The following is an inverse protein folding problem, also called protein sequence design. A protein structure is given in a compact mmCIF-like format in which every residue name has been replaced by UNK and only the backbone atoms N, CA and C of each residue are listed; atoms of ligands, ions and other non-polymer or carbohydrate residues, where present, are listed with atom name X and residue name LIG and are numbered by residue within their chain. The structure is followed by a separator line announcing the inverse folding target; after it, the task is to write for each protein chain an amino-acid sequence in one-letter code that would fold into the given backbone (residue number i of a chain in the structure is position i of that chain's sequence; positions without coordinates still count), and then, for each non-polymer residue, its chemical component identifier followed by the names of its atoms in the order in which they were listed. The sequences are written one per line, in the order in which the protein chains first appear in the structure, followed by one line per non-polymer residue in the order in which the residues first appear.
data_IF_843247615271
#
_entry.id   IF_843247615271
#
_cell.length_a   1.000
_cell.length_b   1.000
_cell.length_c   1.000
_cell.angle_alpha   90.00
_cell.angle_beta   90.00
_cell.angle_gamma   90.00
#
_symmetry.space_group_name_H-M   'P 1'
#
loop_
_entity.id
_entity.type
_entity.pdbx_description
1 polymer ?
#
# COMPACT_ATOMS: atom_id res chain seq x y z
N UNK A 1 -10.98 13.88 -4.49
CA UNK A 1 -9.95 12.90 -3.59
C UNK A 1 -9.74 12.06 -5.04
N UNK A 2 -8.85 12.08 -5.29
CA UNK A 2 -8.16 11.30 -6.24
C UNK A 2 -8.46 9.82 -6.31
N UNK A 3 -9.34 9.26 -7.52
CA UNK A 3 -9.66 7.72 -7.73
C UNK A 3 -8.89 6.57 -7.06
N UNK A 4 -7.53 6.68 -7.71
CA UNK A 4 -6.61 5.70 -6.70
C UNK A 4 -6.31 5.80 -5.80
N UNK A 5 -6.45 7.32 -4.48
CA UNK A 5 -6.19 7.33 -3.74
C UNK A 5 -7.03 6.50 -2.90
N UNK A 6 -8.36 6.50 -2.89
CA UNK A 6 -9.51 6.23 -2.22
C UNK A 6 -9.76 4.26 -2.77
N UNK A 7 -9.01 4.25 -3.70
CA UNK A 7 -9.01 2.33 -4.40
C UNK A 7 -7.86 2.18 -3.15
N UNK A 8 -6.53 2.14 -3.21
CA UNK A 8 -5.52 2.10 -2.33
C UNK A 8 -6.39 1.76 -0.80
N UNK A 9 -6.78 2.54 -0.26
CA UNK A 9 -7.20 2.61 1.10
C UNK A 9 -8.47 1.73 1.19
N UNK A 10 -8.84 1.89 0.79
CA UNK A 10 -10.21 0.48 0.56
C UNK A 10 -9.49 -1.14 0.58
N UNK A 11 -8.95 -1.40 -0.19
CA UNK A 11 -7.69 -2.22 -0.69
C UNK A 11 -7.04 -2.86 0.81
N UNK A 12 -6.23 -2.05 1.11
CA UNK A 12 -5.93 -1.86 2.74
C UNK A 12 -6.75 -2.01 3.63
N UNK A 13 -7.70 -1.67 3.97
CA UNK A 13 -8.42 -2.25 5.19
C UNK A 13 -9.52 -3.47 4.88
N UNK A 14 -9.72 -3.72 3.42
CA UNK A 14 -10.11 -5.37 3.11
C UNK A 14 -8.98 -6.33 3.03
N UNK A 15 -7.85 -5.66 3.01
CA UNK A 15 -6.65 -7.00 2.66
C UNK A 15 -5.90 -7.45 4.47
N UNK A 16 -6.14 -6.00 5.34
CA UNK A 16 -5.30 -5.84 6.69
C UNK A 16 -6.44 -5.97 8.00
N UNK A 17 -7.51 -5.45 7.56
CA UNK A 17 -8.81 -5.11 8.87
C UNK A 17 -8.08 -4.09 9.95
N UNK A 18 -8.01 -4.23 10.84
CA UNK A 18 -7.63 -3.76 12.02
C UNK A 18 -6.00 -2.63 11.87
N UNK A 19 -5.59 -3.64 11.06
CA UNK A 19 -4.15 -3.46 11.26
C UNK A 19 -3.95 -2.48 9.37
N UNK A 20 -4.79 -2.12 8.96
CA UNK A 20 -4.50 -1.43 7.56
C UNK A 20 -3.78 -0.38 7.86
N UNK A 21 -4.45 0.64 9.06
CA UNK A 21 -4.17 2.04 9.51
C UNK A 21 -2.32 2.14 10.26
N UNK A 22 -1.98 0.86 10.84
CA UNK A 22 -0.69 0.78 11.26
C UNK A 22 0.06 0.45 9.86
N UNK A 23 -0.71 -0.51 9.25
CA UNK A 23 0.51 -0.84 7.69
C UNK A 23 0.59 0.35 7.20
N UNK A 24 0.02 0.97 7.18
CA UNK A 24 -0.25 2.31 6.20
C UNK A 24 0.97 3.45 6.41
N UNK A 25 0.90 3.53 7.82
CA UNK A 25 1.59 4.22 8.63
C UNK A 25 3.20 3.85 9.03
N UNK A 26 3.42 2.39 8.66
CA UNK A 26 4.81 1.72 8.86
C UNK A 26 5.50 2.38 7.84
N UNK A 27 6.85 2.45 8.10
CA UNK A 27 7.93 2.59 7.34
C UNK A 27 8.50 1.44 6.62
N UNK A 28 8.70 1.64 5.49
CA UNK A 28 9.27 0.21 4.25
C UNK A 28 10.31 0.62 3.70
N UNK A 29 11.45 -0.22 3.36
CA UNK A 29 12.30 0.17 2.83
C UNK A 29 12.14 -0.85 1.36
N UNK A 30 12.02 -0.06 0.54
CA UNK A 30 12.27 -0.38 -0.98
C UNK A 30 10.50 -0.49 -1.92
N UNK A 31 9.53 0.15 -1.06
CA UNK A 31 8.61 0.78 -1.24
C UNK A 31 8.34 1.80 -2.04
N UNK A 32 7.59 1.76 -3.51
CA UNK A 32 8.03 3.11 -5.00
C UNK A 32 8.68 2.30 -5.94
N UNK A 33 8.38 3.17 -6.89
CA UNK A 33 9.44 3.37 -8.16
C UNK A 33 11.23 2.76 -7.88
N UNK A 34 11.18 3.55 -7.11
CA UNK A 34 12.88 3.40 -6.73
C UNK A 34 13.18 2.68 -5.71
N UNK A 35 13.76 1.79 -5.13
CA UNK A 35 14.20 1.08 -3.95
C UNK A 35 15.53 2.46 -3.45
N UNK A 36 14.49 2.93 -2.88
CA UNK A 36 15.45 4.10 -2.38
C UNK A 36 15.99 3.85 -1.25
N UNK A 37 17.01 4.10 -0.74
CA UNK A 37 17.49 3.62 0.55
C UNK A 37 16.85 4.02 2.06
N UNK A 38 16.04 5.22 1.93
CA UNK A 38 15.21 5.94 2.79
C UNK A 38 13.63 5.14 2.71
N UNK A 39 13.30 4.42 4.51
CA UNK A 39 12.61 4.16 4.65
C UNK A 39 11.00 5.02 4.24
N UNK A 40 10.47 4.56 3.40
CA UNK A 40 8.64 6.06 3.40
C UNK A 40 7.75 4.92 3.62
N UNK A 41 6.42 6.02 4.10
CA UNK A 41 5.47 5.17 4.30
C UNK A 41 4.34 4.66 3.43
N UNK A 42 3.73 3.92 3.05
CA UNK A 42 2.34 3.65 1.81
C UNK A 42 2.09 4.82 2.34
N UNK A 43 0.89 5.71 3.03
CA UNK A 43 0.51 6.70 3.31
C UNK A 43 0.67 7.52 2.76
N UNK A 44 2.56 8.03 2.65
CA UNK A 44 2.92 8.98 2.01
C UNK A 44 3.23 8.73 0.92
N UNK A 45 3.60 7.87 0.75
CA UNK A 45 3.69 7.49 -1.46
C UNK A 45 1.94 7.65 -1.86
N UNK A 46 0.98 7.37 -1.21
CA UNK A 46 -0.33 7.02 -1.34
C UNK A 46 -0.78 9.16 -1.85
N UNK A 47 -0.60 9.74 -0.03
CA UNK A 47 -1.06 11.00 -0.79
C UNK A 47 0.18 11.84 -1.61
N UNK A 48 1.58 11.38 -1.83
CA UNK A 48 2.10 12.28 -2.60
C UNK A 48 1.52 12.21 -4.59
N UNK A 49 0.73 11.62 -4.57
CA UNK A 49 0.02 11.53 -5.73
C UNK A 49 -0.01 11.07 -7.00
N UNK A 50 1.29 10.44 -6.92
CA UNK A 50 2.35 9.94 -7.91
C UNK A 50 1.31 8.62 -8.59
N UNK A 51 1.26 8.42 -9.71
CA UNK A 51 0.41 7.41 -10.19
C UNK A 51 1.29 6.21 -9.96
N UNK A 52 2.55 5.95 -10.23
CA UNK A 52 3.11 5.23 -9.86
C UNK A 52 3.50 4.42 -8.40
N UNK A 53 3.79 5.33 -7.29
CA UNK A 53 3.37 5.07 -6.09
C UNK A 53 2.30 4.44 -5.27
N UNK A 54 1.20 5.13 -5.58
CA UNK A 54 -0.17 4.63 -5.75
C UNK A 54 -0.32 2.89 -6.25
N UNK A 55 0.16 2.40 -7.21
CA UNK A 55 -0.22 1.08 -8.28
C UNK A 55 1.20 0.51 -7.22
N UNK A 56 2.26 1.20 -6.71
CA UNK A 56 3.37 0.15 -6.39
C UNK A 56 2.38 -0.36 -5.00
N UNK A 57 2.00 0.63 -4.09
CA UNK A 57 1.44 0.44 -2.52
C UNK A 57 0.01 -0.90 -2.97
N UNK A 58 -0.72 -0.40 -4.21
CA UNK A 58 -1.85 -1.57 -4.10
C UNK A 58 -1.30 -2.87 -4.68
N UNK A 59 0.16 -3.03 -5.76
CA UNK A 59 0.39 -3.93 -6.00
C UNK A 59 0.81 -5.09 -4.98
N UNK A 60 1.87 -4.36 -3.75
CA UNK A 60 1.78 -5.42 -2.40
C UNK A 60 0.34 -5.41 -1.25
N UNK A 61 -0.65 -4.74 -1.66
CA UNK A 61 -1.58 -4.94 -0.93
C UNK A 61 -2.17 -5.94 -1.76
N UNK A 62 -2.55 -6.09 -3.18
CA UNK A 62 -3.03 -7.34 -3.78
C UNK A 62 -1.97 -8.49 -3.38
N UNK A 63 -0.87 -8.66 -3.66
CA UNK A 63 0.34 -9.65 -3.42
C UNK A 63 -0.49 -10.42 -1.87
N UNK A 64 -0.43 -9.54 -0.72
CA UNK A 64 -0.71 -10.09 0.39
C UNK A 64 -2.24 -10.67 0.77
N UNK A 65 -2.83 -10.07 -0.45
CA UNK A 65 -4.85 -10.43 -0.24
C UNK A 65 -4.61 -11.82 -1.43
N UNK A 66 -3.80 -11.73 -2.26
CA UNK A 66 -3.54 -13.13 -2.59
C UNK A 66 -2.80 -14.37 -1.65
N UNK A 67 -1.76 -14.13 -1.07
CA UNK A 67 -1.07 -15.00 -0.34
C UNK A 67 -2.32 -14.99 1.18
N UNK A 68 -3.15 -14.47 1.21
CA UNK A 68 -4.12 -14.77 2.49
C UNK A 68 -4.91 -15.99 1.99
N UNK A 69 -5.39 -15.75 1.02
CA UNK A 69 -6.39 -16.60 0.14
C UNK A 69 -6.04 -18.09 -0.64
N UNK A 70 -4.70 -18.43 -0.43
CA UNK A 70 -4.07 -19.62 -0.70
C UNK A 70 -4.35 -20.54 1.17
N UNK A 71 -5.57 -20.44 1.94
CA UNK A 71 -5.23 -21.48 3.16
C UNK A 71 -6.80 -22.20 3.28
N UNK A 72 -7.56 -22.38 1.74
CA UNK A 72 -8.55 -23.13 1.96
C UNK A 72 -9.01 -24.21 1.05
#
# INVERSE_FOLDING_TARGET
MSVGKNYVYKLAQRTLGDHADEWLDTPRLGLGETLTATPTTPRSLIESGCPACISSVADVLESLESSTGESR
#
